data_IF_517998600348
#
_entry.id   IF_517998600348
#
_cell.length_a   1.000
_cell.length_b   1.000
_cell.length_c   1.000
_cell.angle_alpha   90.00
_cell.angle_beta   90.00
_cell.angle_gamma   90.00
#
_symmetry.space_group_name_H-M   'P 1'
#
loop_
_entity.id
_entity.type
_entity.pdbx_description
1 polymer ?
#
# COMPACT_ATOMS: atom_id res chain seq x y z
N UNK A 1 23.41 23.01 10.17
CA UNK A 1 22.32 22.23 10.26
C UNK A 1 21.99 20.71 9.59
N UNK A 2 21.78 20.66 8.58
CA UNK A 2 21.83 19.60 7.70
C UNK A 2 22.67 18.18 7.98
N UNK A 3 24.21 18.74 8.32
CA UNK A 3 25.07 17.97 9.04
C UNK A 3 25.43 17.54 10.31
N UNK A 4 24.34 18.09 11.43
CA UNK A 4 24.02 17.59 12.92
C UNK A 4 23.00 16.63 12.69
N UNK A 5 21.99 16.58 11.91
CA UNK A 5 20.84 16.10 12.03
C UNK A 5 21.56 14.49 11.77
N UNK A 6 21.68 14.52 10.74
CA UNK A 6 21.97 13.29 10.46
C UNK A 6 23.52 12.21 11.18
N UNK A 7 24.04 13.03 11.89
CA UNK A 7 25.21 12.41 12.87
C UNK A 7 24.12 12.18 13.77
N UNK A 8 22.73 12.84 14.58
CA UNK A 8 22.43 12.75 15.47
C UNK A 8 21.36 11.50 15.16
N UNK A 9 21.25 11.23 13.77
CA UNK A 9 20.36 10.14 13.28
C UNK A 9 21.09 8.94 13.65
N UNK A 10 22.22 8.72 12.89
CA UNK A 10 22.82 7.57 12.74
C UNK A 10 23.38 7.10 14.32
N UNK A 11 23.70 7.92 15.17
CA UNK A 11 24.34 7.85 16.63
C UNK A 11 22.93 7.02 17.15
N UNK A 12 21.61 7.52 17.05
CA UNK A 12 20.53 6.77 17.70
C UNK A 12 20.11 5.56 17.02
N UNK A 13 20.35 5.23 15.65
CA UNK A 13 19.97 4.23 15.09
C UNK A 13 21.66 2.72 15.70
N UNK A 14 22.44 3.41 15.59
CA UNK A 14 23.71 3.09 16.08
C UNK A 14 23.84 2.13 17.25
N UNK A 15 23.43 2.99 18.06
CA UNK A 15 24.06 2.61 19.45
C UNK A 15 22.26 2.17 20.48
N UNK A 16 21.35 2.53 20.15
CA UNK A 16 19.91 1.96 20.78
C UNK A 16 19.40 0.76 20.25
N UNK A 17 19.36 1.14 18.31
CA UNK A 17 18.30 0.50 17.43
C UNK A 17 18.87 -0.66 17.39
N UNK A 18 20.55 -1.34 16.84
CA UNK A 18 20.88 -1.88 16.59
C UNK A 18 21.04 -3.19 17.68
N UNK A 19 21.20 -2.34 19.11
CA UNK A 19 21.52 -3.75 20.20
C UNK A 19 20.61 -3.92 20.47
N UNK A 20 19.45 -3.66 20.80
CA UNK A 20 18.30 -4.15 20.30
C UNK A 20 17.89 -4.59 19.80
N UNK A 21 17.76 -5.01 18.27
CA UNK A 21 17.30 -5.97 17.23
C UNK A 21 18.20 -7.11 17.35
N UNK A 22 19.67 -7.15 18.08
CA UNK A 22 20.53 -8.18 17.87
C UNK A 22 20.12 -9.19 19.66
N UNK A 23 19.81 -7.46 20.22
CA UNK A 23 19.02 -9.11 21.70
C UNK A 23 18.26 -9.91 21.63
N UNK A 24 17.17 -9.23 20.27
CA UNK A 24 15.48 -9.85 20.13
C UNK A 24 16.34 -10.71 18.97
N UNK A 25 17.08 -11.06 18.52
CA UNK A 25 17.81 -11.72 17.70
C UNK A 25 18.30 -13.35 18.27
N UNK A 26 18.96 -12.63 19.20
CA UNK A 26 19.72 -13.73 20.13
C UNK A 26 18.58 -14.38 21.29
N UNK A 27 17.41 -13.71 21.85
CA UNK A 27 16.93 -14.28 22.06
C UNK A 27 15.68 -15.06 21.45
N UNK A 28 15.30 -14.74 20.50
CA UNK A 28 14.81 -15.65 19.38
C UNK A 28 15.54 -17.05 19.06
N UNK A 29 16.50 -16.67 18.39
CA UNK A 29 18.01 -18.17 18.11
C UNK A 29 17.49 -19.24 20.03
N UNK A 30 18.13 -17.96 20.71
CA UNK A 30 18.22 -19.06 22.16
C UNK A 30 16.51 -19.82 22.30
N UNK A 31 15.90 -18.93 22.33
CA UNK A 31 14.23 -19.51 22.10
C UNK A 31 13.36 -20.54 21.17
N UNK A 32 14.35 -20.66 19.71
CA UNK A 32 14.01 -21.79 18.98
C UNK A 32 14.98 -22.64 19.16
N UNK A 33 16.05 -22.64 19.72
CA UNK A 33 17.53 -23.78 20.27
C UNK A 33 16.82 -24.61 21.22
N UNK A 34 16.22 -23.95 22.43
CA UNK A 34 15.54 -24.93 23.34
C UNK A 34 14.44 -25.10 23.10
N UNK A 35 13.38 -24.42 22.17
CA UNK A 35 12.31 -25.31 22.19
C UNK A 35 12.56 -26.52 21.02
N UNK A 36 13.36 -26.35 20.15
CA UNK A 36 14.19 -28.04 19.07
C UNK A 36 14.77 -28.32 20.71
N UNK A 37 15.05 -28.71 21.28
CA UNK A 37 15.74 -29.41 22.35
C UNK A 37 14.26 -30.18 23.37
N UNK A 38 13.37 -29.86 23.34
CA UNK A 38 11.93 -30.12 23.98
C UNK A 38 11.13 -30.51 23.31
N UNK A 39 10.89 -30.36 21.89
CA UNK A 39 9.65 -30.79 20.69
C UNK A 39 10.66 -31.33 19.62
N UNK A 40 9.65 -32.15 19.12
CA UNK A 40 10.25 -32.64 18.07
C UNK A 40 10.71 -31.80 16.64
N UNK A 41 12.05 -32.03 16.16
CA UNK A 41 11.92 -30.88 14.77
C UNK A 41 10.71 -30.77 14.35
N UNK A 42 10.09 -31.54 13.57
CA UNK A 42 8.42 -31.20 13.00
C UNK A 42 7.78 -29.38 13.43
N UNK A 43 7.63 -29.79 15.04
CA UNK A 43 7.28 -28.65 14.96
C UNK A 43 7.77 -27.56 14.92
N UNK A 44 9.10 -27.43 15.14
CA UNK A 44 9.84 -26.25 14.84
C UNK A 44 9.83 -25.95 13.36
N UNK A 45 9.72 -26.79 13.23
CA UNK A 45 9.49 -26.25 11.31
C UNK A 45 8.29 -25.75 10.37
N UNK A 46 7.48 -26.59 11.60
CA UNK A 46 6.00 -25.90 11.61
C UNK A 46 5.62 -24.69 11.49
N UNK A 47 6.17 -23.71 13.17
CA UNK A 47 6.03 -22.81 13.58
C UNK A 47 7.01 -21.82 12.83
N UNK A 48 8.36 -22.15 12.31
CA UNK A 48 9.22 -21.16 11.22
C UNK A 48 8.46 -21.02 10.22
N UNK A 49 7.70 -22.17 9.40
CA UNK A 49 7.17 -21.79 8.55
C UNK A 49 5.50 -20.75 8.61
N UNK A 50 4.94 -20.96 10.24
CA UNK A 50 3.79 -19.88 9.60
C UNK A 50 4.77 -18.42 10.24
N UNK A 51 5.50 -18.42 10.63
CA UNK A 51 6.18 -17.20 11.35
C UNK A 51 6.55 -16.45 9.98
N UNK A 52 7.34 -17.11 8.80
CA UNK A 52 7.95 -16.52 7.41
C UNK A 52 6.25 -16.03 6.78
N UNK A 53 5.47 -17.43 6.47
CA UNK A 53 4.37 -17.31 5.49
C UNK A 53 3.04 -16.03 6.00
N UNK A 54 2.87 -16.42 7.29
CA UNK A 54 1.59 -14.84 7.60
C UNK A 54 2.43 -13.49 7.16
N UNK A 55 3.38 -12.85 7.48
CA UNK A 55 4.35 -12.01 6.72
C UNK A 55 4.02 -11.91 5.34
N UNK A 56 4.78 -13.10 4.92
CA UNK A 56 4.52 -13.09 3.18
C UNK A 56 2.87 -13.22 2.75
N UNK A 57 2.51 -13.82 3.31
CA UNK A 57 0.87 -13.41 3.56
C UNK A 57 0.03 -12.36 3.18
N UNK A 58 0.61 -11.17 4.51
CA UNK A 58 0.11 -9.88 4.58
C UNK A 58 0.65 -8.87 3.46
N UNK A 59 1.94 -9.23 2.32
CA UNK A 59 2.67 -8.26 2.38
C UNK A 59 1.97 -8.68 0.27
N UNK A 60 1.54 -10.25 -0.40
CA UNK A 60 0.82 -10.09 -1.19
C UNK A 60 -0.17 -9.75 -1.35
N UNK A 61 -1.16 -10.26 -0.31
CA UNK A 61 -2.43 -9.57 0.07
C UNK A 61 -2.76 -8.24 -0.37
N UNK A 62 -1.89 -7.63 0.08
CA UNK A 62 -1.80 -5.68 0.07
C UNK A 62 -1.68 -5.39 -1.37
N UNK A 63 -0.33 -6.28 -1.83
CA UNK A 63 0.04 -5.88 -3.33
C UNK A 63 -1.34 -5.99 -4.29
N UNK A 64 -1.60 -7.50 -4.36
CA UNK A 64 -3.17 -8.04 -4.95
C UNK A 64 -4.38 -6.82 -4.68
N UNK A 65 -4.05 -6.39 -3.66
CA UNK A 65 -5.32 -5.28 -3.64
C UNK A 65 -5.07 -4.14 -4.02
N UNK A 66 -4.02 -3.66 -3.85
CA UNK A 66 -3.58 -2.84 -4.84
C UNK A 66 -4.12 -2.69 -6.49
N UNK A 67 -3.21 -3.50 -6.84
CA UNK A 67 -2.86 -4.26 -8.39
C UNK A 67 -4.62 -4.07 -8.81
N UNK A 68 -5.29 -5.29 -7.61
CA UNK A 68 -6.90 -4.70 -8.28
C UNK A 68 -7.82 -3.77 -8.26
N UNK A 69 -7.38 -2.67 -7.60
CA UNK A 69 -7.93 -1.24 -7.72
C UNK A 69 -7.34 -0.35 -8.39
N UNK A 70 -6.11 -0.87 -8.70
CA UNK A 70 -5.66 0.26 -10.51
C UNK A 70 -6.48 -0.65 -11.29
N UNK A 71 -6.61 -1.82 -11.51
CA UNK A 71 -7.15 -2.45 -12.53
C UNK A 71 -8.46 -1.81 -12.96
N UNK A 72 -9.43 -1.43 -11.74
CA UNK A 72 -10.99 -1.24 -11.69
C UNK A 72 -10.66 0.26 -12.01
N UNK A 73 -9.87 0.73 -11.32
CA UNK A 73 -9.23 2.52 -11.60
C UNK A 73 -9.56 2.64 -13.90
N UNK A 74 -8.81 1.52 -13.89
CA UNK A 74 -8.20 1.54 -15.45
C UNK A 74 -9.72 1.53 -16.36
N UNK A 75 -10.62 0.79 -16.07
CA UNK A 75 -11.62 0.37 -16.31
C UNK A 75 -12.80 1.19 -16.13
N UNK A 76 -12.48 2.46 -15.21
CA UNK A 76 -13.53 3.51 -14.91
C UNK A 76 -12.38 4.58 -15.81
N UNK A 77 -11.28 4.82 -15.84
CA UNK A 77 -10.28 6.29 -16.53
C UNK A 77 -10.99 5.98 -18.11
N UNK A 78 -11.35 4.82 -18.40
CA UNK A 78 -11.63 4.53 -20.01
C UNK A 78 -12.99 4.66 -20.43
N UNK A 79 -13.98 4.88 -19.37
CA UNK A 79 -15.27 5.19 -19.40
C UNK A 79 -15.71 7.15 -19.72
N UNK A 80 -14.48 7.40 -17.79
CA UNK A 80 -14.60 8.72 -18.21
C UNK A 80 -14.21 9.47 -19.54
N UNK A 81 -12.78 8.91 -19.65
CA UNK A 81 -12.05 9.72 -21.57
C UNK A 81 -13.63 9.15 -22.68
N UNK A 82 -14.12 8.12 -22.49
CA UNK A 82 -15.36 8.05 -23.53
C UNK A 82 -16.29 8.92 -23.01
N UNK A 83 -16.81 9.39 -22.18
CA UNK A 83 -17.88 10.07 -21.69
C UNK A 83 -17.74 11.64 -22.09
N UNK A 84 -15.85 12.20 -21.89
CA UNK A 84 -14.93 13.02 -22.12
C UNK A 84 -15.72 13.57 -23.85
N UNK A 85 -15.21 12.35 -24.34
CA UNK A 85 -15.01 12.44 -26.12
C UNK A 85 -16.10 12.82 -26.34
N UNK A 86 -17.35 12.09 -25.90
CA UNK A 86 -19.18 12.69 -26.29
C UNK A 86 -19.50 13.57 -25.65
N UNK A 87 -19.49 14.15 -24.76
CA UNK A 87 -19.79 15.48 -23.98
C UNK A 87 -19.11 16.61 -23.99
N UNK A 88 -17.46 16.50 -24.48
CA UNK A 88 -16.69 17.58 -24.44
C UNK A 88 -16.54 17.86 -23.06
N UNK A 89 -16.66 17.30 -21.66
CA UNK A 89 -16.31 17.27 -20.39
C UNK A 89 -16.30 16.00 -18.99
N UNK A 90 -15.73 16.18 -18.62
CA UNK A 90 -16.13 15.21 -17.00
C UNK A 90 -17.48 14.65 -16.55
N UNK A 91 -17.58 14.29 -16.68
CA UNK A 91 -19.12 14.27 -15.27
C UNK A 91 -18.74 14.85 -13.97
N UNK A 92 -20.16 14.92 -13.29
CA UNK A 92 -20.21 16.00 -12.50
C UNK A 92 -19.70 14.65 -10.87
N UNK A 93 -20.58 13.80 -11.40
CA UNK A 93 -20.42 12.25 -10.44
C UNK A 93 -20.44 10.73 -11.30
N UNK A 94 -19.78 10.22 -10.90
CA UNK A 94 -19.52 8.97 -11.15
C UNK A 94 -20.91 8.41 -11.34
N UNK A 95 -21.80 8.15 -10.62
CA UNK A 95 -23.47 8.22 -11.24
C UNK A 95 -23.86 8.58 -12.35
N UNK A 96 -23.35 9.77 -13.15
CA UNK A 96 -23.37 10.25 -14.26
C UNK A 96 -23.47 9.15 -15.35
N UNK A 97 -22.36 8.12 -15.11
CA UNK A 97 -21.72 7.26 -15.77
C UNK A 97 -22.62 5.95 -15.17
N UNK A 98 -23.46 5.10 -16.16
CA UNK A 98 -24.11 4.60 -16.07
C UNK A 98 -23.62 2.89 -15.35
N UNK A 99 -22.35 3.35 -14.45
CA UNK A 99 -21.73 2.58 -13.55
C UNK A 99 -21.93 1.82 -12.19
N UNK A 100 -22.33 0.83 -12.32
CA UNK A 100 -22.91 -0.07 -10.87
C UNK A 100 -21.93 -0.50 -10.06
N UNK A 101 -21.01 0.26 -10.75
CA UNK A 101 -19.63 -0.15 -9.56
C UNK A 101 -19.26 1.41 -8.92
N UNK A 102 -20.12 2.05 -8.69
CA UNK A 102 -19.80 3.46 -7.99
C UNK A 102 -19.86 3.37 -6.21
N UNK A 103 -20.30 2.08 -5.96
CA UNK A 103 -20.20 2.11 -4.48
C UNK A 103 -18.62 1.13 -4.36
N UNK A 104 -17.64 1.46 -4.92
CA UNK A 104 -16.36 1.11 -4.76
C UNK A 104 -15.64 1.56 -4.03
N UNK A 105 -14.34 1.11 -2.89
CA UNK A 105 -13.47 2.07 -2.59
C UNK A 105 -13.03 2.85 -3.67
N UNK A 106 -13.14 3.08 -4.73
CA UNK A 106 -12.56 4.06 -5.75
C UNK A 106 -13.11 5.41 -5.43
N UNK A 107 -12.81 6.41 -5.28
CA UNK A 107 -13.44 7.74 -4.74
C UNK A 107 -13.10 8.87 -6.07
N UNK A 108 -13.95 9.59 -6.91
CA UNK A 108 -13.64 10.26 -7.62
C UNK A 108 -14.15 11.74 -7.55
N UNK A 109 -12.99 12.22 -8.33
CA UNK A 109 -13.19 13.87 -7.88
C UNK A 109 -13.14 14.71 -9.00
N UNK A 110 -13.75 15.44 -9.45
CA UNK A 110 -13.42 16.49 -10.65
C UNK A 110 -12.65 17.78 -10.15
N UNK A 111 -11.79 18.08 -11.02
CA UNK A 111 -11.25 19.61 -10.79
C UNK A 111 -12.33 20.84 -11.27
N UNK A 112 -12.77 21.40 -10.32
CA UNK A 112 -13.42 22.77 -10.54
C UNK A 112 -13.40 23.54 -11.98
N UNK A 113 -12.08 24.20 -11.47
CA UNK A 113 -11.28 24.92 -12.79
C UNK A 113 -11.15 24.34 -13.51
N UNK A 114 -10.74 23.00 -14.02
CA UNK A 114 -10.64 22.46 -15.41
C UNK A 114 -11.59 21.13 -15.30
N UNK A 115 -12.66 21.50 -16.10
CA UNK A 115 -13.76 20.47 -15.93
C UNK A 115 -13.18 19.58 -16.85
N UNK A 116 -11.83 19.09 -17.64
CA UNK A 116 -11.30 18.28 -18.66
C UNK A 116 -10.11 17.25 -17.57
N UNK A 117 -10.05 17.75 -16.04
CA UNK A 117 -9.31 17.20 -14.85
C UNK A 117 -9.84 16.86 -14.23
N UNK A 118 -9.72 15.42 -13.53
CA UNK A 118 -10.13 14.38 -12.77
C UNK A 118 -8.70 13.32 -11.88
N UNK A 119 -9.60 13.46 -10.35
CA UNK A 119 -8.68 12.63 -9.97
C UNK A 119 -9.54 11.50 -9.33
N UNK A 120 -8.80 10.50 -9.25
CA UNK A 120 -9.22 8.91 -8.76
C UNK A 120 -8.18 8.98 -7.63
N UNK A 121 -8.91 8.22 -6.43
CA UNK A 121 -7.94 7.80 -5.39
C UNK A 121 -8.26 6.50 -4.64
N UNK A 122 -8.28 5.55 -4.34
CA UNK A 122 -8.21 4.64 -3.32
C UNK A 122 -7.31 4.13 -2.14
N UNK A 123 -7.64 3.72 -1.26
CA UNK A 123 -7.15 3.45 0.40
C UNK A 123 -6.05 1.97 -0.13
N UNK A 124 -4.79 2.25 0.16
CA UNK A 124 -4.14 1.22 -0.12
C UNK A 124 -3.31 0.40 1.49
N UNK A 125 -3.87 1.02 2.73
CA UNK A 125 -3.62 0.76 3.82
C UNK A 125 -4.00 1.29 5.03
N UNK A 126 -3.80 1.61 6.19
CA UNK A 126 -4.28 2.41 7.28
C UNK A 126 -3.61 4.01 6.79
N UNK A 127 -4.33 4.87 6.75
CA UNK A 127 -3.92 6.07 6.40
C UNK A 127 -3.24 6.65 4.91
N UNK A 128 -3.07 5.46 4.19
CA UNK A 128 -2.41 5.71 3.32
C UNK A 128 -3.02 5.60 1.92
N UNK A 129 -3.61 6.35 0.81
CA UNK A 129 -3.68 6.30 -0.03
C UNK A 129 -3.26 6.64 -1.46
N UNK A 130 -3.21 5.98 -2.62
CA UNK A 130 -2.73 6.19 -3.81
C UNK A 130 -3.84 6.65 -4.78
N UNK A 131 -3.25 7.82 -5.52
CA UNK A 131 -4.10 8.96 -6.31
C UNK A 131 -3.70 9.23 -7.59
N UNK A 132 -4.32 8.70 -8.69
CA UNK A 132 -4.27 8.81 -9.72
C UNK A 132 -4.99 10.46 -10.41
N UNK A 133 -3.80 11.00 -10.78
CA UNK A 133 -4.18 12.10 -12.04
C UNK A 133 -4.42 12.26 -13.33
N UNK A 134 -5.28 12.38 -13.30
CA UNK A 134 -5.79 12.60 -15.17
C UNK A 134 -4.60 13.46 -16.14
N UNK A 135 -4.09 14.46 -15.59
CA UNK A 135 -3.49 15.46 -16.04
C UNK A 135 -2.15 15.05 -16.66
N UNK A 136 -1.53 14.35 -15.79
CA UNK A 136 0.20 13.70 -15.99
C UNK A 136 -0.12 12.14 -16.11
N UNK A 137 -1.50 11.51 -15.84
CA UNK A 137 -1.50 10.13 -16.53
C UNK A 137 -1.24 9.44 -15.40
N UNK A 138 -0.67 9.42 -14.39
CA UNK A 138 0.37 9.09 -13.22
C UNK A 138 -0.12 8.78 -12.35
N UNK A 139 -0.08 7.38 -11.54
CA UNK A 139 -0.43 7.52 -10.03
C UNK A 139 0.76 7.93 -8.69
N UNK A 140 0.04 8.48 -7.99
CA UNK A 140 1.32 8.85 -6.95
C UNK A 140 1.16 8.17 -5.98
N UNK A 141 2.54 7.73 -5.46
CA UNK A 141 2.78 6.77 -4.18
C UNK A 141 2.06 6.67 -3.21
N UNK A 142 1.77 6.15 -2.21
CA UNK A 142 1.01 6.26 -1.50
C UNK A 142 1.40 7.29 -0.49
N UNK A 143 0.56 8.31 -0.06
CA UNK A 143 0.85 9.21 1.26
C UNK A 143 0.47 8.89 2.31
#
# INVERSE_FOLDING_TARGET
MIADFEAEFSLEVAVIRLPLITAALVAVLWWLFHISKRKSLRVVLIVFAIIIALPLGLLFAQWGYELNMRLRAGRITAQLESYRASHGKCPVSLSDLEIREVNGPIYYERDFDSPFEYYLWFGTGVGTVSQYDSKTRMWHAPQ
#
